data_IF_463477852013
#
_entry.id   IF_463477852013
#
_cell.length_a   1.000
_cell.length_b   1.000
_cell.length_c   1.000
_cell.angle_alpha   90.00
_cell.angle_beta   90.00
_cell.angle_gamma   90.00
#
_symmetry.space_group_name_H-M   'P 1'
#
loop_
_entity.id
_entity.type
_entity.pdbx_description
1 polymer ?
#
# COMPACT_ATOMS: atom_id res chain seq x y z
N UNK A 1 -5.70 -11.69 20.98
CA UNK A 1 -7.22 -11.64 21.14
C UNK A 1 -7.85 -10.95 19.82
N UNK A 2 -7.42 -10.20 19.03
CA UNK A 2 -7.66 -9.63 17.85
C UNK A 2 -8.22 -10.59 16.87
N UNK A 3 -7.70 -11.97 16.67
CA UNK A 3 -8.43 -12.72 16.07
C UNK A 3 -9.43 -13.52 16.08
N UNK A 4 -10.31 -13.14 17.61
CA UNK A 4 -11.78 -13.40 18.08
C UNK A 4 -12.47 -12.72 17.43
N UNK A 5 -12.10 -11.53 17.19
CA UNK A 5 -13.21 -10.48 16.02
C UNK A 5 -13.70 -10.71 15.29
N UNK A 6 -12.71 -11.78 14.46
CA UNK A 6 -12.80 -11.88 13.43
C UNK A 6 -13.95 -12.69 13.03
N UNK A 7 -14.66 -13.43 13.31
CA UNK A 7 -16.08 -14.33 13.92
C UNK A 7 -16.79 -13.86 14.59
N UNK A 8 -16.74 -12.64 15.09
CA UNK A 8 -18.08 -12.37 15.88
C UNK A 8 -18.58 -11.13 15.31
N UNK A 9 -17.53 -10.49 14.32
CA UNK A 9 -18.64 -8.97 13.68
C UNK A 9 -18.12 -9.20 12.41
N UNK A 10 -19.41 -8.31 11.75
CA UNK A 10 -19.57 -8.19 10.49
C UNK A 10 -18.30 -7.03 9.63
N UNK A 11 -18.23 -6.30 10.68
CA UNK A 11 -17.61 -5.07 10.05
C UNK A 11 -16.66 -5.03 10.97
N UNK A 12 -15.27 -4.94 11.16
CA UNK A 12 -14.34 -4.14 12.25
C UNK A 12 -13.81 -2.33 11.57
N UNK A 13 -14.22 -1.61 12.35
CA UNK A 13 -13.57 -0.19 12.05
C UNK A 13 -12.67 0.49 12.79
N UNK A 14 -11.17 0.37 11.90
CA UNK A 14 -9.78 0.71 12.26
C UNK A 14 -10.42 2.41 12.28
N UNK A 15 -10.38 3.30 13.23
CA UNK A 15 -10.18 4.33 13.58
C UNK A 15 -8.50 5.05 13.45
N UNK A 16 -8.34 6.18 12.92
CA UNK A 16 -7.16 6.37 12.67
C UNK A 16 -5.93 5.78 12.46
N UNK A 17 -6.33 5.33 10.73
CA UNK A 17 -5.27 3.98 10.62
C UNK A 17 -4.31 4.48 10.19
N UNK A 18 -3.73 6.11 10.28
CA UNK A 18 -2.68 6.47 10.01
C UNK A 18 -1.51 6.40 11.17
N UNK A 19 -1.99 6.09 12.69
CA UNK A 19 -1.28 5.64 13.46
C UNK A 19 -1.09 3.86 13.90
N UNK A 20 -1.33 3.63 12.89
CA UNK A 20 -0.62 2.16 12.67
C UNK A 20 0.67 2.22 12.42
N UNK A 21 1.38 1.74 13.07
CA UNK A 21 2.88 1.38 12.80
C UNK A 21 2.83 0.50 11.62
N UNK A 22 4.20 0.58 10.79
CA UNK A 22 4.59 -0.41 9.94
C UNK A 22 4.51 -2.34 10.94
N UNK A 23 4.63 -2.90 11.86
CA UNK A 23 4.79 -3.99 12.19
C UNK A 23 3.45 -4.13 12.27
N UNK A 24 2.37 -3.13 12.98
CA UNK A 24 0.72 -3.29 12.77
C UNK A 24 0.22 -3.37 11.61
N UNK A 25 0.59 -2.60 10.94
CA UNK A 25 0.51 -2.88 9.24
C UNK A 25 0.58 -4.30 8.79
N UNK A 26 2.00 -4.77 9.29
CA UNK A 26 1.98 -6.30 8.96
C UNK A 26 1.22 -7.03 9.47
N UNK A 27 0.84 -7.20 10.42
CA UNK A 27 -0.22 -8.00 11.76
C UNK A 27 -1.51 -7.84 10.84
N UNK A 28 -1.76 -6.77 10.29
CA UNK A 28 -3.28 -6.10 9.76
C UNK A 28 -3.46 -7.23 8.59
N UNK A 29 -2.30 -7.07 7.79
CA UNK A 29 -2.28 -7.84 6.76
C UNK A 29 -2.65 -9.20 6.39
N UNK A 30 -1.84 -9.57 7.62
CA UNK A 30 -2.08 -10.87 8.05
C UNK A 30 -3.60 -11.26 8.23
N UNK A 31 -3.96 -10.93 9.03
CA UNK A 31 -5.82 -11.00 9.29
C UNK A 31 -6.53 -11.40 8.33
N UNK A 32 -6.65 -9.80 7.46
CA UNK A 32 -7.47 -9.87 6.47
C UNK A 32 -6.85 -11.03 5.32
N UNK A 33 -6.01 -11.80 5.75
CA UNK A 33 -5.94 -12.69 4.09
C UNK A 33 -6.05 -13.72 5.05
N UNK A 34 -6.58 -14.11 6.43
CA UNK A 34 -7.12 -15.23 7.20
C UNK A 34 -8.12 -15.27 6.72
N UNK A 35 -8.45 -17.05 6.50
CA UNK A 35 -9.89 -17.13 6.34
C UNK A 35 -10.53 -17.89 7.48
N UNK A 36 -9.70 -18.36 8.34
CA UNK A 36 -10.01 -19.25 9.45
C UNK A 36 -8.85 -18.61 10.79
N UNK A 37 -9.85 -18.31 11.88
CA UNK A 37 -8.56 -18.00 13.13
C UNK A 37 -9.01 -19.04 14.28
N UNK A 38 -7.33 -19.82 14.10
CA UNK A 38 -7.17 -20.98 14.77
C UNK A 38 -7.42 -20.14 17.07
N UNK A 39 -8.32 -20.60 17.58
CA UNK A 39 -8.39 -19.80 18.86
C UNK A 39 -8.01 -21.05 20.18
N UNK A 40 -6.96 -20.62 20.73
CA UNK A 40 -7.57 -21.40 22.00
C UNK A 40 -8.10 -20.61 22.99
N UNK A 41 -9.01 -21.29 24.01
CA UNK A 41 -9.23 -20.62 24.93
C UNK A 41 -8.69 -20.62 26.50
N UNK A 42 -9.00 -19.36 26.91
CA UNK A 42 -7.78 -19.03 28.48
C UNK A 42 -8.17 -20.99 29.17
N UNK A 43 -7.13 -21.47 29.51
CA UNK A 43 -7.07 -22.16 30.43
C UNK A 43 -7.74 -23.55 29.64
N UNK A 44 -8.04 -23.88 28.42
CA UNK A 44 -8.60 -25.06 27.32
C UNK A 44 -7.41 -25.40 26.81
N UNK A 45 -7.86 -26.94 26.79
CA UNK A 45 -6.28 -27.78 26.21
C UNK A 45 -7.11 -27.46 24.12
N UNK A 46 -8.26 -27.46 24.09
CA UNK A 46 -8.69 -27.92 22.69
C UNK A 46 -8.81 -26.05 21.82
N UNK A 47 -8.01 -26.44 20.54
CA UNK A 47 -8.25 -25.38 19.89
C UNK A 47 -9.49 -24.95 18.99
N UNK A 48 -10.12 -23.81 19.19
CA UNK A 48 -11.35 -23.86 18.13
C UNK A 48 -10.95 -22.92 16.55
N UNK A 49 -11.46 -23.69 15.96
CA UNK A 49 -11.42 -23.18 14.39
C UNK A 49 -12.84 -21.93 14.60
N UNK A 50 -12.46 -20.81 13.65
CA UNK A 50 -13.51 -19.66 13.82
C UNK A 50 -13.11 -19.20 12.53
N UNK A 51 -14.10 -19.39 11.55
CA UNK A 51 -14.73 -18.71 10.46
C UNK A 51 -14.40 -17.37 10.42
N UNK A 52 -13.37 -16.42 9.52
CA UNK A 52 -13.65 -14.50 9.69
C UNK A 52 -15.01 -14.61 8.60
N UNK A 53 -15.79 -13.89 9.16
CA UNK A 53 -16.77 -13.05 8.68
C UNK A 53 -16.56 -11.05 8.67
N UNK A 54 -15.89 -11.41 9.21
CA UNK A 54 -15.10 -9.77 9.52
C UNK A 54 -14.68 -9.38 8.16
N UNK A 55 -15.48 -8.05 7.56
CA UNK A 55 -14.51 -6.91 7.00
C UNK A 55 -13.85 -6.08 7.48
N UNK A 56 -13.21 -5.09 6.85
CA UNK A 56 -12.40 -4.24 7.56
C UNK A 56 -12.79 -2.73 6.96
N UNK A 57 -13.11 -1.22 7.28
CA UNK A 57 -13.24 -0.50 7.25
C UNK A 57 -11.68 0.41 8.20
N UNK A 58 -11.31 1.75 7.56
CA UNK A 58 -10.50 2.09 8.30
C UNK A 58 -10.48 3.92 7.66
N UNK A 59 -10.40 4.68 8.80
CA UNK A 59 -10.62 6.02 8.50
C UNK A 59 -8.86 6.77 8.74
N UNK A 60 -9.04 7.77 7.84
CA UNK A 60 -7.37 8.66 8.35
C UNK A 60 -7.74 10.08 7.96
N UNK A 61 -6.76 10.80 8.97
CA UNK A 61 -6.77 12.23 8.43
C UNK A 61 -5.40 12.30 7.12
N UNK A 62 -4.70 10.96 7.26
CA UNK A 62 -3.58 11.29 6.16
C UNK A 62 -3.83 10.39 4.98
N UNK A 63 -3.23 11.50 3.78
CA UNK A 63 -3.37 10.83 2.61
C UNK A 63 -2.27 9.09 1.87
N UNK A 64 -0.80 9.78 3.05
CA UNK A 64 -0.03 8.10 2.73
C UNK A 64 -0.01 7.69 3.60
N UNK A 65 -0.81 6.44 3.71
CA UNK A 65 -1.05 5.63 4.63
C UNK A 65 -0.54 3.88 4.19
N UNK A 66 -0.20 3.92 3.01
CA UNK A 66 0.69 2.60 2.67
C UNK A 66 2.01 2.55 2.38
N UNK A 67 2.65 2.13 3.93
CA UNK A 67 3.92 1.70 3.79
C UNK A 67 4.27 0.69 3.33
N UNK A 68 3.97 -0.63 2.61
CA UNK A 68 4.36 -1.48 1.84
C UNK A 68 3.08 -1.18 0.37
N UNK A 69 4.10 -1.06 -0.39
CA UNK A 69 3.24 -1.10 -2.09
C UNK A 69 3.31 -2.21 -2.29
N UNK A 70 3.73 -3.49 -1.73
CA UNK A 70 3.77 -4.91 -2.15
C UNK A 70 2.44 -5.81 -1.83
N UNK A 71 1.91 -4.83 -0.45
CA UNK A 71 0.45 -4.95 0.03
C UNK A 71 -0.18 -4.03 -0.35
N UNK A 72 -0.48 -3.31 -0.83
CA UNK A 72 -2.05 -2.23 -1.17
C UNK A 72 -2.51 -3.40 -2.06
N UNK A 73 -2.64 -4.13 -3.00
CA UNK A 73 -3.81 -4.77 -3.41
C UNK A 73 -4.68 -5.17 -2.43
N UNK A 74 -4.63 -5.09 -0.53
CA UNK A 74 -5.50 -5.40 -0.05
C UNK A 74 -6.01 -4.50 0.86
N UNK A 75 -6.11 -3.29 0.15
CA UNK A 75 -6.79 -2.21 0.57
C UNK A 75 -7.30 -1.39 -0.63
N UNK A 76 -8.33 -0.96 -0.05
CA UNK A 76 -9.69 0.31 -1.45
C UNK A 76 -9.39 1.60 -0.89
N UNK A 77 -8.17 2.38 -0.90
CA UNK A 77 -8.06 3.27 -0.52
C UNK A 77 -9.13 4.40 -1.21
N UNK A 78 -10.00 5.14 -0.68
CA UNK A 78 -11.10 6.08 -1.20
C UNK A 78 -10.36 7.76 -0.93
N UNK A 79 -10.40 8.55 -1.25
CA UNK A 79 -10.03 10.00 -1.07
C UNK A 79 -12.16 10.94 -0.51
N UNK A 80 -11.87 11.22 0.50
CA UNK A 80 -12.97 12.36 0.85
C UNK A 80 -13.08 13.09 0.81
N UNK A 81 -13.77 13.85 -0.71
CA UNK A 81 -13.48 15.34 -1.20
C UNK A 81 -14.40 16.34 -0.93
N UNK A 82 -15.27 15.93 -0.48
CA UNK A 82 -16.65 16.58 0.40
C UNK A 82 -17.09 16.27 1.60
N UNK A 83 -17.64 17.23 2.73
CA UNK A 83 -18.07 16.74 3.56
C UNK A 83 -19.11 15.88 3.56
N UNK A 84 -18.81 15.20 4.37
CA UNK A 84 -20.20 13.45 4.89
C UNK A 84 -21.36 14.39 5.26
N UNK A 85 -22.13 14.02 4.72
CA UNK A 85 -23.64 14.86 4.98
C UNK A 85 -23.70 13.74 6.48
N UNK A 86 -23.74 14.45 7.59
CA UNK A 86 -24.46 13.23 8.92
C UNK A 86 -25.88 13.19 9.55
N UNK A 87 -26.88 13.99 8.48
CA UNK A 87 -28.39 14.50 8.83
C UNK A 87 -28.73 13.12 7.81
N UNK A 88 -28.69 12.08 7.03
CA UNK A 88 -29.42 11.83 6.15
C UNK A 88 -30.04 10.57 7.23
N UNK A 89 -30.82 9.82 7.38
CA UNK A 89 -31.99 8.81 7.44
C UNK A 89 -31.45 8.00 6.69
N UNK A 90 -30.86 6.98 7.13
CA UNK A 90 -30.31 5.68 6.53
C UNK A 90 -31.58 4.63 6.10
N UNK A 91 -32.11 4.44 4.92
CA UNK A 91 -32.81 3.28 5.22
C UNK A 91 -32.25 1.55 5.62
N UNK A 92 -31.94 1.27 6.45
CA UNK A 92 -31.39 -0.18 6.32
C UNK A 92 -31.65 -1.40 5.91
N UNK A 93 -33.44 -1.16 5.34
CA UNK A 93 -33.47 -2.21 5.09
C UNK A 93 -33.83 -2.11 3.45
N UNK A 94 -33.67 -1.02 3.11
CA UNK A 94 -33.54 -0.48 1.92
C UNK A 94 -31.92 -1.39 1.41
N UNK A 95 -31.07 -0.64 1.87
CA UNK A 95 -29.77 -1.21 1.99
C UNK A 95 -29.26 -2.55 2.07
N UNK A 96 -30.18 -3.24 2.88
CA UNK A 96 -29.60 -4.64 3.27
C UNK A 96 -30.64 -5.52 2.13
N UNK A 97 -31.50 -5.15 1.43
CA UNK A 97 -32.54 -5.62 0.08
C UNK A 97 -31.66 -5.73 -0.76
N UNK A 98 -30.82 -4.61 -1.40
CA UNK A 98 -29.83 -4.41 -2.30
C UNK A 98 -28.90 -4.79 -2.24
N UNK A 99 -28.44 -5.62 -1.04
CA UNK A 99 -26.58 -6.42 -0.76
C UNK A 99 -27.54 -7.47 -1.19
N UNK A 100 -28.52 -7.98 -0.64
CA UNK A 100 -28.84 -9.71 -0.88
C UNK A 100 -29.24 -10.22 -2.29
N UNK A 101 -29.87 -9.12 -2.53
CA UNK A 101 -30.11 -9.30 -4.35
C UNK A 101 -29.22 -8.95 -5.33
N UNK A 102 -27.20 -8.18 -5.06
CA UNK A 102 -26.44 -8.62 -5.66
C UNK A 102 -25.65 -9.94 -5.36
N UNK A 103 -26.47 -10.15 -4.31
CA UNK A 103 -25.49 -11.63 -4.34
C UNK A 103 -26.42 -12.67 -5.05
N UNK A 104 -27.74 -12.38 -4.78
CA UNK A 104 -28.81 -13.96 -5.41
C UNK A 104 -28.38 -13.00 -7.33
N UNK A 105 -27.72 -11.93 -7.63
CA UNK A 105 -27.76 -11.81 -9.13
C UNK A 105 -26.79 -12.25 -9.41
N UNK A 106 -25.68 -13.16 -8.43
CA UNK A 106 -24.15 -13.39 -8.67
C UNK A 106 -23.71 -12.40 -9.08
N UNK A 107 -23.69 -11.21 -8.77
CA UNK A 107 -22.47 -10.23 -8.56
C UNK A 107 -21.01 -10.72 -7.99
N UNK A 108 -20.17 -10.08 -8.83
CA UNK A 108 -18.90 -10.34 -8.20
C UNK A 108 -18.57 -9.97 -6.91
N UNK A 109 -18.30 -9.92 -6.07
CA UNK A 109 -17.51 -9.61 -4.89
C UNK A 109 -15.78 -9.46 -5.00
N UNK A 110 -15.12 -10.12 -5.85
CA UNK A 110 -13.82 -10.35 -5.89
C UNK A 110 -13.19 -9.90 -6.77
N UNK A 111 -11.89 -9.27 -6.50
CA UNK A 111 -10.80 -8.37 -7.97
C UNK A 111 -10.46 -9.54 -8.66
N UNK A 112 -10.31 -9.11 -10.18
CA UNK A 112 -9.69 -10.12 -11.32
C UNK A 112 -8.32 -9.07 -11.22
N UNK A 113 -8.10 -10.02 -11.96
CA UNK A 113 -6.47 -8.78 -12.56
C UNK A 113 -6.40 -7.71 -13.05
N UNK A 114 -7.32 -7.08 -13.66
CA UNK A 114 -7.61 -6.09 -14.28
C UNK A 114 -8.15 -5.06 -13.20
N UNK A 115 -9.12 -5.50 -11.92
CA UNK A 115 -9.51 -4.84 -10.74
C UNK A 115 -8.37 -4.62 -10.09
N UNK A 116 -7.11 -5.70 -9.88
CA UNK A 116 -6.07 -5.28 -9.02
C UNK A 116 -5.28 -4.19 -10.00
N UNK A 117 -4.93 -4.10 -11.28
CA UNK A 117 -4.12 -3.56 -12.16
C UNK A 117 -4.91 -1.91 -11.64
N UNK A 118 -6.22 -1.82 -11.68
CA UNK A 118 -6.79 -0.56 -11.34
C UNK A 118 -6.26 0.05 -9.97
N UNK A 119 -6.31 -0.96 -9.38
CA UNK A 119 -6.42 -0.74 -7.93
C UNK A 119 -5.07 -0.33 -7.45
N UNK A 120 -4.01 -0.93 -8.30
CA UNK A 120 -2.88 -0.57 -7.59
C UNK A 120 -2.55 0.73 -8.17
N UNK A 121 -2.53 1.25 -9.28
CA UNK A 121 -2.98 2.40 -9.71
C UNK A 121 -3.36 3.49 -8.75
N UNK A 122 -4.35 3.30 -8.80
CA UNK A 122 -5.42 4.61 -7.56
C UNK A 122 -4.28 4.33 -6.27
N UNK A 123 -4.30 3.26 -5.81
CA UNK A 123 -3.13 3.10 -4.58
C UNK A 123 -2.06 4.02 -4.45
N UNK A 124 -1.29 4.33 -5.90
CA UNK A 124 -0.42 4.74 -5.57
C UNK A 124 0.15 6.13 -5.15
N UNK A 125 -1.46 6.51 -4.96
CA UNK A 125 -1.25 8.33 -4.79
C UNK A 125 -1.45 8.25 -2.87
N UNK A 126 -1.69 7.38 -2.54
CA UNK A 126 -2.06 6.77 -1.12
C UNK A 126 -0.44 6.21 -0.40
N UNK A 127 0.62 5.70 -1.56
CA UNK A 127 1.73 4.69 -0.51
C UNK A 127 2.52 6.32 -0.15
N UNK A 128 2.99 5.76 0.91
CA UNK A 128 4.08 7.05 1.51
C UNK A 128 5.41 6.42 0.82
N UNK A 129 5.68 7.41 0.46
CA UNK A 129 7.17 7.96 -0.68
C UNK A 129 8.26 7.18 0.77
N UNK A 130 9.15 6.62 0.24
CA UNK A 130 9.79 5.87 1.14
C UNK A 130 11.29 7.20 1.33
N UNK A 131 11.98 7.71 2.39
CA UNK A 131 12.99 8.59 2.25
C UNK A 131 13.79 8.63 1.28
N UNK A 132 14.39 7.68 1.08
CA UNK A 132 15.05 7.73 -0.61
C UNK A 132 14.82 8.11 -1.45
N UNK A 133 13.30 7.49 -1.62
CA UNK A 133 12.81 8.13 -2.70
C UNK A 133 12.55 10.07 -3.04
N UNK A 134 11.92 10.33 -1.53
CA UNK A 134 11.61 11.56 -1.22
C UNK A 134 13.59 12.53 -1.60
N UNK A 135 14.02 11.69 -1.36
CA UNK A 135 15.69 11.97 -1.30
C UNK A 135 16.08 12.25 -2.98
N UNK A 136 15.87 11.49 -3.61
CA UNK A 136 15.90 10.66 -5.12
C UNK A 136 15.49 12.11 -6.01
N UNK A 137 13.88 12.33 -5.36
CA UNK A 137 13.51 13.26 -5.98
C UNK A 137 14.05 14.50 -5.85
N UNK A 138 14.56 15.19 -4.46
CA UNK A 138 15.22 16.25 -4.13
C UNK A 138 16.84 16.65 -5.44
N UNK A 139 17.26 15.38 -6.10
CA UNK A 139 18.21 15.29 -7.07
C UNK A 139 18.23 14.52 -8.63
N UNK A 140 16.97 14.31 -8.73
CA UNK A 140 16.93 13.60 -9.73
C UNK A 140 16.06 13.76 -10.22
N UNK A 141 15.70 14.13 -11.52
CA UNK A 141 14.37 13.60 -12.09
C UNK A 141 14.04 13.11 -13.21
N UNK A 142 13.29 11.72 -14.08
CA UNK A 142 13.18 11.77 -15.15
C UNK A 142 13.35 12.25 -16.02
N UNK A 143 14.46 11.59 -16.82
CA UNK A 143 14.77 12.27 -18.59
C UNK A 143 13.93 11.36 -19.40
N UNK A 144 13.41 12.40 -20.75
CA UNK A 144 12.85 11.58 -21.77
C UNK A 144 13.96 11.62 -22.31
N UNK A 145 13.15 10.41 -23.63
CA UNK A 145 14.27 10.17 -24.51
C UNK A 145 15.27 10.97 -25.35
N UNK A 146 14.66 12.21 -25.43
CA UNK A 146 15.00 13.62 -26.42
C UNK A 146 15.55 14.83 -25.49
N UNK A 147 15.75 14.27 -23.86
CA UNK A 147 16.26 15.47 -23.27
C UNK A 147 17.75 14.69 -22.68
N UNK A 148 18.43 16.04 -22.68
CA UNK A 148 19.94 16.00 -22.13
C UNK A 148 20.16 14.97 -20.85
N UNK A 149 20.42 13.94 -20.69
CA UNK A 149 19.74 12.74 -19.26
C UNK A 149 21.59 12.05 -19.34
N UNK A 150 21.78 11.64 -18.18
CA UNK A 150 22.86 10.50 -17.80
C UNK A 150 21.64 9.15 -17.49
N UNK A 151 22.78 8.03 -18.02
CA UNK A 151 22.20 6.93 -17.87
C UNK A 151 22.91 6.13 -16.90
N UNK A 152 22.23 6.19 -16.17
CA UNK A 152 22.81 5.80 -14.46
C UNK A 152 22.39 4.66 -13.87
N UNK A 153 23.39 3.56 -13.48
CA UNK A 153 22.83 2.44 -12.64
C UNK A 153 22.39 3.15 -11.13
N UNK A 154 21.76 2.09 -10.77
CA UNK A 154 21.08 2.12 -8.79
C UNK A 154 22.08 1.96 -8.56
N UNK A 155 23.44 1.70 -8.10
CA UNK A 155 24.37 1.91 -7.30
C UNK A 155 25.20 3.45 -8.18
N UNK A 156 25.13 3.83 -8.98
CA UNK A 156 25.89 5.12 -9.11
C UNK A 156 24.70 6.70 -8.92
N UNK A 157 23.66 6.08 -8.88
CA UNK A 157 22.89 7.24 -7.92
C UNK A 157 22.60 6.81 -6.95
N UNK A 158 22.56 5.73 -6.41
CA UNK A 158 23.23 5.71 -4.27
C UNK A 158 24.27 6.24 -4.19
N UNK A 159 25.33 5.82 -4.65
CA UNK A 159 26.57 6.60 -4.41
C UNK A 159 26.43 8.37 -4.78
N UNK A 160 25.65 9.39 -5.48
CA UNK A 160 25.73 9.86 -5.64
C UNK A 160 24.76 11.46 -4.62
N UNK A 161 23.58 10.43 -4.04
CA UNK A 161 22.74 10.78 -3.01
C UNK A 161 23.65 10.45 -1.96
N UNK A 162 24.64 9.36 -1.60
CA UNK A 162 25.62 9.33 -0.54
C UNK A 162 26.76 10.33 -0.02
N UNK A 163 26.86 10.69 -1.10
CA UNK A 163 27.85 12.05 -1.31
C UNK A 163 27.66 13.33 -0.99
N UNK A 164 25.79 13.52 -1.35
CA UNK A 164 25.02 14.70 -1.40
C UNK A 164 24.58 14.93 0.66
N UNK A 165 24.25 13.81 0.55
CA UNK A 165 23.68 14.22 2.18
C UNK A 165 25.31 13.42 2.97
N UNK A 166 25.29 14.19 3.64
CA UNK A 166 26.32 14.20 5.08
C UNK A 166 25.78 13.14 5.86
N UNK A 167 24.88 12.34 5.82
CA UNK A 167 24.49 11.34 6.38
C UNK A 167 24.83 10.23 5.81
N UNK A 168 25.38 9.03 6.66
CA UNK A 168 25.03 7.79 5.62
C UNK A 168 23.80 7.18 5.73
N UNK A 169 23.38 7.32 4.28
CA UNK A 169 22.16 6.27 3.96
C UNK A 169 22.53 4.76 4.59
N UNK A 170 21.60 4.58 5.40
CA UNK A 170 21.11 3.41 6.00
C UNK A 170 20.74 2.44 5.25
N UNK A 171 21.13 2.39 3.66
CA UNK A 171 21.26 1.67 2.36
C UNK A 171 21.95 0.32 2.71
N UNK A 172 21.19 -0.93 3.13
CA UNK A 172 22.18 -2.09 3.11
C UNK A 172 21.67 -2.74 2.50
N UNK A 173 21.12 -2.68 1.36
CA UNK A 173 20.66 -3.49 -0.27
C UNK A 173 20.35 -2.45 -1.58
N UNK A 174 21.30 -1.99 -2.44
CA UNK A 174 20.98 -1.73 -3.60
C UNK A 174 20.31 -2.21 -4.66
N UNK A 175 19.91 -3.40 -4.15
CA UNK A 175 18.76 -4.60 -4.98
C UNK A 175 17.46 -4.11 -4.25
N UNK A 176 17.52 -3.45 -2.95
CA UNK A 176 15.83 -2.77 -2.64
C UNK A 176 16.03 -1.51 -3.49
N UNK A 177 17.14 -0.68 -3.45
CA UNK A 177 16.83 0.91 -3.99
C UNK A 177 16.50 0.70 -5.42
N UNK A 178 17.07 -0.18 -6.24
CA UNK A 178 16.91 -0.71 -7.28
C UNK A 178 15.28 -1.41 -7.98
N UNK A 179 14.89 -1.75 -6.81
CA UNK A 179 13.17 -1.53 -7.37
C UNK A 179 12.59 -0.72 -7.38
N UNK A 180 12.99 0.06 -5.62
CA UNK A 180 12.30 1.37 -5.85
C UNK A 180 12.59 2.09 -7.00
N UNK A 181 13.21 2.63 -7.52
CA UNK A 181 13.29 2.96 -9.09
C UNK A 181 12.35 2.76 -9.97
N UNK A 182 12.07 1.18 -9.97
CA UNK A 182 11.40 0.74 -11.02
C UNK A 182 10.26 1.35 -10.42
N UNK A 183 9.59 1.73 -9.88
CA UNK A 183 8.76 1.60 -9.64
C UNK A 183 7.89 3.38 -9.97
N UNK A 184 9.47 3.78 -10.01
CA UNK A 184 8.80 5.76 -10.63
C UNK A 184 9.08 5.99 -12.11
N UNK A 185 8.65 5.00 -12.93
CA UNK A 185 8.19 4.68 -14.07
C UNK A 185 9.55 5.21 -15.53
N UNK A 186 10.57 5.75 -14.45
CA UNK A 186 12.28 5.83 -15.18
C UNK A 186 12.10 5.44 -16.22
N UNK A 187 12.32 5.87 -17.68
CA UNK A 187 13.27 5.36 -18.35
C UNK A 187 14.20 4.43 -18.06
N UNK A 188 14.47 2.81 -18.63
CA UNK A 188 15.48 2.63 -18.22
C UNK A 188 15.95 1.69 -19.67
N UNK A 189 16.73 0.88 -19.49
CA UNK A 189 17.24 -0.23 -20.28
C UNK A 189 18.37 -1.14 -19.67
N UNK A 190 18.50 -2.44 -19.93
CA UNK A 190 19.48 -3.26 -19.74
C UNK A 190 21.04 -3.31 -19.90
N UNK A 191 21.55 -3.39 -19.37
CA UNK A 191 22.88 -3.36 -19.99
C UNK A 191 23.90 -4.45 -19.45
N UNK A 192 25.06 -4.89 -19.93
CA UNK A 192 25.91 -5.59 -18.82
C UNK A 192 26.26 -5.37 -17.50
N UNK A 193 26.13 -4.26 -17.24
CA UNK A 193 26.44 -3.41 -15.44
C UNK A 193 25.19 -3.72 -14.87
N UNK A 194 24.18 -4.37 -15.41
CA UNK A 194 22.50 -3.94 -15.05
C UNK A 194 21.64 -3.22 -15.57
N UNK A 195 20.24 -2.64 -15.08
CA UNK A 195 19.82 -1.53 -15.46
C UNK A 195 20.64 -0.21 -15.28
N UNK A 196 19.75 0.44 -16.43
CA UNK A 196 20.16 1.66 -16.67
C UNK A 196 19.13 2.76 -16.04
N UNK A 197 19.21 3.52 -16.20
CA UNK A 197 18.22 4.60 -15.78
C UNK A 197 17.73 5.99 -16.06
N UNK A 198 17.59 6.77 -17.14
CA UNK A 198 17.88 7.72 -17.48
C UNK A 198 17.14 8.76 -16.91
N UNK A 199 18.10 10.09 -16.44
CA UNK A 199 17.74 10.70 -15.12
C UNK A 199 18.86 11.87 -15.78
N UNK A 200 18.22 13.38 -15.52
CA UNK A 200 18.77 14.50 -15.28
C UNK A 200 18.95 14.84 -13.82
N UNK A 201 20.47 15.08 -13.34
CA UNK A 201 20.50 15.47 -12.26
C UNK A 201 20.10 17.36 -12.32
N UNK A 202 19.62 16.90 -10.78
CA UNK A 202 18.85 18.57 -10.47
C UNK A 202 19.89 19.02 -9.46
N UNK A 203 20.63 20.40 -9.91
CA UNK A 203 21.73 21.41 -9.43
C UNK A 203 20.53 21.80 -8.01
N UNK A 204 21.01 20.48 -6.76
CA UNK A 204 20.34 20.95 -5.44
C UNK A 204 21.63 22.28 -5.06
N UNK A 205 21.05 23.34 -5.06
CA UNK A 205 21.57 24.38 -4.23
C UNK A 205 21.95 23.61 -2.61
#
# INVERSE_FOLDING_TARGET
>A
EAERYLGRFFLINIDEFDQINVNQQGFLKHLLQKPVANLRKPYGNTIQEIRRYASFIGTSNQKDLLTDPSGSRRFICIEVTAPIETNVTINYKQLYAQAIHAIYKGERYWLNDEDEAILKQTNREFEQASPLEQLFHCYFRPADAEEEGEWLTAMQILNYLQTKTRNKLAINKVAQFGRALQKLNIPCRKSMKGTLYHLEKLNGD
#
